data_IF_099320625563
#
_entry.id   IF_099320625563
#
_cell.length_a   1.000
_cell.length_b   1.000
_cell.length_c   1.000
_cell.angle_alpha   90.00
_cell.angle_beta   90.00
_cell.angle_gamma   90.00
#
_symmetry.space_group_name_H-M   'P 1'
#
loop_
_entity.id
_entity.type
_entity.pdbx_description
1 polymer ?
#
# COMPACT_ATOMS: atom_id res chain seq x y z
N UNK A 1 -14.63 -30.23 -52.23
CA UNK A 1 -15.37 -31.04 -51.11
C UNK A 1 -15.12 -30.60 -49.43
N UNK A 2 -16.17 -30.34 -48.88
CA UNK A 2 -16.67 -29.41 -47.97
C UNK A 2 -17.69 -29.65 -47.82
N UNK A 3 -17.73 -30.66 -46.61
CA UNK A 3 -18.63 -31.29 -45.32
C UNK A 3 -18.31 -31.82 -44.32
N UNK A 4 -18.64 -31.36 -43.21
CA UNK A 4 -18.83 -32.05 -42.09
C UNK A 4 -19.91 -31.04 -41.15
N UNK A 5 -20.99 -31.65 -41.22
CA UNK A 5 -22.08 -30.87 -40.22
C UNK A 5 -21.81 -32.07 -39.13
N UNK A 6 -21.98 -30.83 -37.62
CA UNK A 6 -22.27 -31.48 -36.33
C UNK A 6 -23.30 -30.69 -35.42
N UNK A 7 -24.15 -30.77 -34.70
CA UNK A 7 -25.58 -30.68 -34.41
C UNK A 7 -24.83 -30.95 -32.58
N UNK A 8 -25.88 -30.34 -31.92
CA UNK A 8 -25.56 -30.79 -30.64
C UNK A 8 -24.95 -29.44 -29.51
N UNK A 9 -26.12 -29.22 -28.27
CA UNK A 9 -27.52 -29.67 -27.88
C UNK A 9 -27.43 -28.36 -26.39
N UNK A 10 -28.30 -27.87 -26.55
CA UNK A 10 -28.25 -27.26 -25.41
C UNK A 10 -28.77 -27.54 -23.73
N UNK A 11 -28.58 -26.93 -22.88
CA UNK A 11 -28.27 -27.22 -21.49
C UNK A 11 -28.52 -25.93 -20.73
N UNK A 12 -29.67 -25.50 -20.04
CA UNK A 12 -29.77 -24.21 -19.49
C UNK A 12 -29.04 -24.25 -18.01
N UNK A 13 -28.87 -22.89 -17.55
CA UNK A 13 -28.42 -23.07 -16.08
C UNK A 13 -29.36 -23.21 -14.96
N UNK A 14 -29.07 -23.67 -13.87
CA UNK A 14 -29.37 -23.94 -12.50
C UNK A 14 -29.28 -22.46 -11.54
N UNK A 15 -30.75 -21.97 -11.41
CA UNK A 15 -31.15 -21.02 -10.62
C UNK A 15 -30.79 -21.01 -8.78
N UNK A 16 -30.26 -20.17 -8.62
CA UNK A 16 -30.44 -19.37 -7.09
C UNK A 16 -31.35 -19.66 -6.18
N UNK A 17 -31.20 -20.06 -5.02
CA UNK A 17 -32.04 -20.09 -3.72
C UNK A 17 -31.95 -18.36 -3.05
N UNK A 18 -33.13 -17.45 -3.36
CA UNK A 18 -32.92 -16.35 -2.28
C UNK A 18 -34.47 -16.75 -1.49
N UNK A 19 -34.69 -16.14 -0.24
CA UNK A 19 -35.05 -16.42 1.19
C UNK A 19 -36.79 -15.92 1.19
N UNK A 20 -37.28 -16.91 2.50
CA UNK A 20 -38.28 -16.15 3.07
C UNK A 20 -38.87 -17.10 4.68
N UNK A 21 -38.45 -16.91 5.76
CA UNK A 21 -39.43 -16.21 6.50
C UNK A 21 -40.60 -17.33 7.10
N UNK A 22 -40.72 -17.90 8.07
CA UNK A 22 -41.22 -16.48 8.98
C UNK A 22 -42.13 -18.00 10.03
N UNK A 23 -41.82 -18.70 11.44
CA UNK A 23 -42.91 -18.73 12.35
C UNK A 23 -42.04 -18.81 13.92
N UNK A 24 -43.17 -18.20 14.91
CA UNK A 24 -42.74 -17.26 15.91
C UNK A 24 -43.40 -18.32 17.14
N UNK A 25 -43.18 -18.75 18.59
CA UNK A 25 -44.03 -18.19 19.80
C UNK A 25 -43.29 -18.95 20.70
N UNK A 26 -42.82 -17.51 21.52
CA UNK A 26 -43.09 -16.88 23.39
C UNK A 26 -43.74 -17.46 24.36
N UNK A 27 -42.65 -17.30 25.05
CA UNK A 27 -43.36 -17.64 26.66
C UNK A 27 -42.29 -16.99 27.54
N UNK A 28 -42.33 -15.88 28.23
CA UNK A 28 -41.60 -15.31 29.18
C UNK A 28 -41.19 -15.74 30.82
N UNK A 29 -40.49 -14.66 32.20
CA UNK A 29 -40.00 -15.43 32.66
C UNK A 29 -40.18 -15.43 33.95
N UNK A 30 -39.28 -15.45 35.24
CA UNK A 30 -38.12 -15.39 35.82
C UNK A 30 -37.41 -15.87 36.44
N UNK A 31 -36.40 -15.59 36.90
CA UNK A 31 -35.52 -15.59 38.05
C UNK A 31 -34.40 -15.16 37.91
N UNK A 32 -34.08 -13.59 39.04
CA UNK A 32 -32.87 -13.32 39.26
C UNK A 32 -32.10 -13.86 40.45
N UNK A 33 -30.53 -14.27 40.19
CA UNK A 33 -29.69 -14.22 41.23
C UNK A 33 -28.32 -13.21 40.77
N UNK A 34 -28.11 -12.33 41.70
CA UNK A 34 -27.27 -11.30 41.35
C UNK A 34 -25.96 -12.29 42.07
N UNK A 35 -24.47 -11.99 41.27
CA UNK A 35 -23.46 -12.44 41.10
C UNK A 35 -22.79 -11.51 41.17
N UNK A 36 -22.20 -10.80 41.75
CA UNK A 36 -21.12 -9.39 41.52
C UNK A 36 -19.58 -10.02 41.81
N UNK A 37 -18.89 -10.14 40.97
CA UNK A 37 -17.26 -9.93 41.06
C UNK A 37 -16.70 -9.57 39.69
N UNK A 38 -16.17 -8.37 39.65
CA UNK A 38 -15.02 -7.82 38.70
C UNK A 38 -13.82 -9.03 38.86
N UNK A 39 -14.02 -9.34 37.41
CA UNK A 39 -12.30 -9.04 36.53
C UNK A 39 -12.82 -8.88 35.13
N UNK A 40 -12.59 -7.92 34.24
CA UNK A 40 -12.86 -7.83 33.06
C UNK A 40 -12.35 -6.75 32.70
N UNK A 41 -11.60 -5.63 33.25
CA UNK A 41 -11.82 -4.47 32.19
C UNK A 41 -10.51 -4.15 31.57
N UNK A 42 -9.58 -5.19 31.56
CA UNK A 42 -8.18 -5.59 30.88
C UNK A 42 -8.40 -5.93 29.49
N UNK A 43 -9.12 -6.71 28.57
CA UNK A 43 -9.02 -7.16 27.50
C UNK A 43 -9.29 -5.95 26.88
N UNK A 44 -10.34 -5.09 26.91
CA UNK A 44 -10.93 -3.89 25.83
C UNK A 44 -9.86 -2.91 25.72
N UNK A 45 -9.11 -2.51 27.08
CA UNK A 45 -8.46 -1.33 26.83
C UNK A 45 -7.41 -1.75 26.23
N UNK A 46 -6.94 -2.97 26.34
CA UNK A 46 -5.20 -3.54 25.60
C UNK A 46 -5.43 -4.19 23.74
N UNK A 47 -6.86 -4.19 23.62
CA UNK A 47 -7.59 -4.45 22.51
C UNK A 47 -7.52 -3.14 21.64
N UNK A 48 -8.07 -1.73 22.28
CA UNK A 48 -8.23 -0.64 22.01
C UNK A 48 -6.77 0.02 21.85
N UNK A 49 -6.30 -0.30 22.42
CA UNK A 49 -4.54 0.54 22.29
C UNK A 49 -3.69 -0.13 21.13
N UNK A 50 -4.11 -1.68 21.25
CA UNK A 50 -3.46 -2.23 20.01
C UNK A 50 -3.97 -1.52 18.34
N UNK A 51 -5.50 -1.68 18.23
CA UNK A 51 -6.00 -1.07 17.75
C UNK A 51 -5.69 0.52 17.01
N UNK A 52 -5.54 0.78 17.97
CA UNK A 52 -4.76 2.85 18.04
C UNK A 52 -3.57 2.55 17.36
N UNK A 53 -2.56 1.79 18.22
CA UNK A 53 -1.15 1.93 17.85
C UNK A 53 -1.06 1.02 16.21
N UNK A 54 -1.81 0.15 15.92
CA UNK A 54 -1.68 -0.18 13.89
C UNK A 54 -2.03 0.85 13.39
N UNK A 55 -2.99 2.09 13.57
CA UNK A 55 -3.12 3.50 12.81
C UNK A 55 -1.99 4.90 13.20
N UNK A 56 -0.96 4.29 13.62
CA UNK A 56 -0.13 5.28 14.05
C UNK A 56 1.46 4.78 12.96
N UNK A 57 1.55 5.42 12.25
CA UNK A 57 2.97 5.42 11.55
C UNK A 57 4.46 4.96 12.53
N UNK A 58 4.89 3.80 11.84
CA UNK A 58 5.93 3.06 12.99
C UNK A 58 7.33 3.87 12.69
N UNK A 59 8.13 4.15 13.73
CA UNK A 59 9.36 4.50 13.62
C UNK A 59 10.32 3.22 14.21
N UNK A 60 9.74 2.19 14.38
CA UNK A 60 10.92 0.69 14.83
C UNK A 60 9.84 0.21 13.97
N UNK A 61 10.86 -1.02 13.94
CA UNK A 61 10.40 -2.26 12.86
C UNK A 61 10.41 -3.56 13.77
N UNK A 62 10.10 -4.58 13.35
CA UNK A 62 10.23 -6.10 13.64
C UNK A 62 11.20 -6.67 12.74
N UNK A 63 12.04 -7.69 13.11
CA UNK A 63 13.44 -8.40 12.51
C UNK A 63 12.43 -9.65 12.14
N UNK A 64 12.59 -9.60 10.80
CA UNK A 64 12.23 -11.22 10.27
C UNK A 64 13.14 -11.33 8.84
N UNK A 65 13.88 -12.29 9.14
CA UNK A 65 14.45 -13.06 7.79
C UNK A 65 15.40 -12.16 7.58
N UNK A 66 16.48 -11.34 8.63
CA UNK A 66 17.22 -10.23 8.36
C UNK A 66 16.50 -8.93 7.81
N UNK A 67 15.51 -8.60 7.84
CA UNK A 67 14.67 -7.64 7.70
C UNK A 67 13.88 -7.04 8.29
N UNK A 68 14.00 -5.43 8.28
CA UNK A 68 13.30 -4.51 9.74
C UNK A 68 12.10 -4.20 8.69
N UNK A 69 11.07 -4.69 9.26
CA UNK A 69 9.58 -4.64 8.71
C UNK A 69 8.73 -4.03 9.50
N UNK A 70 7.91 -3.39 8.82
CA UNK A 70 6.68 -2.35 9.36
C UNK A 70 5.99 -4.08 10.40
N UNK A 71 4.90 -3.51 11.30
CA UNK A 71 3.66 -4.60 12.13
C UNK A 71 3.10 -4.88 11.44
N UNK A 72 2.65 -5.95 11.12
CA UNK A 72 1.88 -6.92 10.22
C UNK A 72 0.38 -5.58 10.13
N UNK A 73 -0.07 -5.27 11.09
CA UNK A 73 -1.22 -5.18 11.55
C UNK A 73 -1.37 -3.79 10.98
N UNK A 74 -0.14 -3.03 11.46
CA UNK A 74 -0.12 -1.22 10.37
C UNK A 74 -0.15 -1.73 8.84
N UNK A 75 0.65 -2.56 8.06
CA UNK A 75 0.81 -3.45 6.80
C UNK A 75 -0.58 -3.27 6.62
N UNK A 76 -1.39 -4.17 6.68
CA UNK A 76 -2.48 -4.16 6.59
C UNK A 76 -3.33 -3.28 6.20
N UNK A 77 -3.61 -2.54 7.40
CA UNK A 77 -4.40 -0.85 7.13
C UNK A 77 -3.70 -0.22 5.78
N UNK A 78 -2.08 0.07 5.87
CA UNK A 78 -1.76 1.46 5.05
C UNK A 78 -2.02 0.26 3.67
N UNK A 79 -2.09 -0.81 3.45
CA UNK A 79 -2.11 -1.59 2.36
C UNK A 79 -3.82 -1.53 1.75
N UNK A 80 -4.70 -1.56 2.46
CA UNK A 80 -6.43 -1.52 2.24
C UNK A 80 -6.51 -0.11 1.86
N UNK A 81 -5.25 1.08 1.80
CA UNK A 81 -5.84 2.32 1.22
C UNK A 81 -4.85 2.74 0.01
N UNK A 82 -4.69 4.41 0.06
CA UNK A 82 -4.11 5.08 -0.69
C UNK A 82 -3.18 6.29 0.16
N UNK A 83 -2.23 5.83 0.64
CA UNK A 83 -1.43 7.07 1.60
C UNK A 83 -0.28 7.72 1.12
N UNK A 84 -0.06 8.54 0.40
CA UNK A 84 1.22 9.28 -0.23
C UNK A 84 1.88 9.75 1.07
N UNK A 85 1.15 10.59 2.57
CA UNK A 85 2.00 11.26 3.04
C UNK A 85 2.93 10.09 4.32
N UNK A 86 1.90 8.55 3.94
CA UNK A 86 3.00 7.94 4.94
C UNK A 86 4.36 6.62 4.22
N UNK A 87 3.81 6.69 3.20
CA UNK A 87 5.25 6.60 2.34
C UNK A 87 6.30 7.52 1.98
N UNK A 88 5.94 8.62 2.49
CA UNK A 88 6.78 9.72 2.55
C UNK A 88 7.64 9.33 3.90
N UNK A 89 6.89 9.25 4.68
CA UNK A 89 7.21 9.07 6.05
C UNK A 89 8.17 7.88 6.32
N UNK A 90 7.55 7.00 6.05
CA UNK A 90 8.75 5.23 5.82
C UNK A 90 9.84 5.67 5.00
N UNK A 91 9.90 6.31 3.79
CA UNK A 91 10.97 6.08 3.19
C UNK A 91 11.66 7.25 3.40
N UNK A 92 11.71 8.10 4.83
CA UNK A 92 12.68 9.26 5.14
C UNK A 92 13.46 9.15 5.42
N UNK A 93 14.97 9.73 5.56
CA UNK A 93 15.74 9.51 6.06
C UNK A 93 15.91 8.74 7.36
N UNK A 94 17.03 7.94 7.95
CA UNK A 94 17.19 7.59 8.98
C UNK A 94 15.83 6.58 9.76
N UNK A 95 14.95 6.24 9.07
CA UNK A 95 13.77 4.92 9.28
C UNK A 95 14.73 3.58 8.91
N UNK A 96 14.29 2.64 10.27
CA UNK A 96 15.19 1.33 9.61
C UNK A 96 14.75 0.81 8.54
N UNK A 97 13.46 0.83 8.08
CA UNK A 97 12.97 -0.10 7.32
C UNK A 97 14.10 -0.76 6.06
N UNK A 98 13.59 -1.87 5.38
CA UNK A 98 14.38 -2.58 4.63
C UNK A 98 13.84 -2.38 3.09
N UNK A 99 14.73 -1.60 2.40
CA UNK A 99 14.64 -1.15 0.80
C UNK A 99 14.92 -2.41 0.00
N UNK A 100 13.86 -2.37 -0.77
CA UNK A 100 14.04 -3.29 -1.92
C UNK A 100 13.97 -2.88 -3.62
N UNK A 101 14.62 -2.97 -4.48
CA UNK A 101 14.98 -2.59 -5.96
C UNK A 101 14.48 -3.46 -6.40
N UNK A 102 13.63 -3.26 -7.94
CA UNK A 102 13.20 -3.93 -8.54
C UNK A 102 14.09 -4.86 -10.01
N UNK A 103 13.78 -5.90 -10.51
CA UNK A 103 14.89 -6.50 -11.02
C UNK A 103 14.19 -6.81 -12.64
N UNK A 104 13.29 -6.06 -12.94
CA UNK A 104 12.30 -5.99 -14.01
C UNK A 104 11.15 -5.04 -13.83
N UNK A 105 10.65 -4.61 -14.84
CA UNK A 105 9.08 -4.06 -15.04
C UNK A 105 8.25 -5.06 -14.93
N UNK A 106 6.93 -5.02 -13.67
CA UNK A 106 6.37 -5.64 -13.37
C UNK A 106 5.17 -4.99 -13.33
N UNK A 107 3.77 -5.83 -13.39
CA UNK A 107 2.50 -4.91 -13.24
C UNK A 107 2.04 -4.76 -11.94
N UNK A 108 1.46 -3.90 -11.54
CA UNK A 108 1.43 -3.51 -9.87
C UNK A 108 0.09 -3.97 -9.36
N UNK A 109 -0.22 -5.13 -8.93
CA UNK A 109 -1.31 -5.56 -8.39
C UNK A 109 -1.47 -5.76 -6.39
N UNK A 110 -2.10 -5.66 -6.06
CA UNK A 110 -2.12 -5.59 -4.76
C UNK A 110 -2.47 -6.66 -3.81
N UNK A 111 -1.61 -8.03 -3.38
CA UNK A 111 -2.42 -9.29 -2.79
C UNK A 111 -3.18 -9.14 -1.60
N UNK A 112 -2.81 -8.10 -0.71
CA UNK A 112 -3.81 -7.84 0.74
C UNK A 112 -4.73 -6.72 0.27
N UNK A 113 -5.19 -6.83 -0.87
CA UNK A 113 -7.01 -6.44 -0.86
C UNK A 113 -7.15 -4.67 -1.33
N UNK A 114 -6.38 -3.99 -1.35
CA UNK A 114 -6.47 -2.46 -1.33
C UNK A 114 -6.28 -2.49 -3.23
N UNK A 115 -6.36 -0.91 -3.16
CA UNK A 115 -5.97 -0.42 -4.87
C UNK A 115 -4.28 -0.61 -5.16
N UNK A 116 -4.16 -1.00 -6.21
CA UNK A 116 -2.55 -0.47 -6.68
C UNK A 116 -2.68 0.42 -7.72
N UNK A 117 -1.62 0.92 -7.69
CA UNK A 117 -1.18 1.85 -9.09
C UNK A 117 -1.81 1.23 -10.16
N UNK A 118 -2.07 2.00 -11.26
CA UNK A 118 -2.19 1.44 -12.64
C UNK A 118 -1.07 1.53 -13.27
N UNK A 119 -0.11 2.36 -12.70
CA UNK A 119 1.23 2.40 -13.47
C UNK A 119 1.92 1.21 -13.19
N UNK A 120 2.84 0.27 -14.37
CA UNK A 120 3.96 -0.60 -13.64
C UNK A 120 4.87 0.18 -12.91
N UNK A 121 5.72 -0.75 -12.39
CA UNK A 121 6.48 -1.07 -11.29
C UNK A 121 7.12 -1.11 -12.32
N UNK A 122 8.95 -0.05 -12.30
CA UNK A 122 9.91 -0.21 -13.23
C UNK A 122 11.12 -0.98 -12.56
N UNK A 123 11.52 -1.23 -13.69
CA UNK A 123 13.68 -1.71 -13.23
C UNK A 123 13.81 -0.51 -12.79
N UNK A 124 14.50 -1.31 -11.65
CA UNK A 124 15.56 -0.05 -10.28
C UNK A 124 14.92 0.75 -9.63
N UNK A 125 13.09 0.79 -9.46
CA UNK A 125 12.24 1.62 -8.86
C UNK A 125 12.76 0.43 -7.06
N UNK A 126 12.98 1.94 -6.53
CA UNK A 126 12.93 1.73 -5.04
C UNK A 126 11.54 1.37 -4.76
N UNK A 127 11.43 0.35 -3.79
CA UNK A 127 10.46 -0.04 -2.92
C UNK A 127 10.48 -0.48 -1.44
N UNK A 128 9.57 -0.15 -0.57
CA UNK A 128 10.24 -0.70 0.88
C UNK A 128 9.05 -1.82 1.04
N UNK A 129 9.85 -2.51 1.25
CA UNK A 129 9.72 -4.34 2.50
C UNK A 129 8.85 -4.30 3.42
N UNK A 130 7.29 -4.06 3.30
CA UNK A 130 6.28 -4.76 4.05
C UNK A 130 6.45 -5.73 4.85
N UNK A 131 6.00 -6.78 4.01
CA UNK A 131 5.90 -8.47 4.40
C UNK A 131 6.59 -8.79 3.37
N UNK A 132 6.91 -10.29 3.85
CA UNK A 132 7.53 -11.56 3.69
C UNK A 132 6.05 -12.73 3.28
N UNK A 133 5.92 -12.93 2.28
CA UNK A 133 5.07 -13.78 2.32
C UNK A 133 5.55 -15.20 1.67
N UNK A 134 5.85 -16.04 2.61
CA UNK A 134 5.96 -17.57 2.94
C UNK A 134 5.18 -18.63 2.07
N UNK A 135 5.72 -18.83 0.76
CA UNK A 135 4.81 -20.49 0.31
C UNK A 135 4.65 -21.55 1.19
N UNK A 136 2.96 -21.38 1.68
CA UNK A 136 2.71 -22.75 2.31
C UNK A 136 2.94 -23.22 1.42
N UNK A 137 3.98 -24.50 1.36
CA UNK A 137 4.05 -25.81 0.39
C UNK A 137 3.30 -26.91 1.40
N UNK A 138 3.34 -27.04 2.68
CA UNK A 138 2.71 -28.67 2.91
C UNK A 138 3.79 -29.69 3.01
N UNK A 139 5.01 -29.35 2.52
CA UNK A 139 5.96 -30.37 2.12
C UNK A 139 6.43 -30.30 1.19
N UNK A 140 5.38 -30.21 -0.30
CA UNK A 140 5.62 -30.09 -1.55
C UNK A 140 6.33 -29.04 -2.14
N UNK A 141 7.64 -29.13 -2.19
CA UNK A 141 8.27 -28.28 -2.99
C UNK A 141 7.97 -28.43 -4.90
N UNK A 142 7.33 -27.35 -4.85
CA UNK A 142 6.32 -26.92 -5.89
C UNK A 142 7.71 -26.26 -6.57
N UNK A 143 8.71 -26.45 -7.88
CA UNK A 143 9.56 -25.78 -8.77
C UNK A 143 9.14 -24.80 -8.64
N UNK A 144 9.16 -22.90 -8.56
CA UNK A 144 8.44 -22.06 -8.87
C UNK A 144 7.24 -21.26 -7.63
N UNK A 145 6.69 -22.50 -6.41
CA UNK A 145 6.44 -21.65 -5.14
C UNK A 145 7.01 -20.85 -4.14
N UNK A 146 7.49 -20.00 -5.05
CA UNK A 146 8.79 -19.05 -4.32
C UNK A 146 7.84 -17.90 -3.27
N UNK A 147 8.05 -17.65 -2.42
CA UNK A 147 7.43 -16.49 -1.91
C UNK A 147 7.67 -15.31 -2.46
N UNK A 148 6.91 -14.24 -1.92
CA UNK A 148 7.02 -13.19 -2.61
C UNK A 148 7.00 -12.11 -1.45
N UNK A 149 6.90 -10.59 -1.76
CA UNK A 149 7.07 -9.58 -0.94
C UNK A 149 5.70 -8.55 -1.15
N UNK A 150 4.88 -8.31 0.00
CA UNK A 150 4.40 -6.88 -0.27
C UNK A 150 5.40 -5.77 -0.15
N UNK A 151 5.01 -4.54 -0.44
CA UNK A 151 5.74 -3.62 -0.87
C UNK A 151 5.02 -2.45 -0.76
N UNK A 152 5.63 -1.08 -0.31
CA UNK A 152 5.22 0.01 -0.69
C UNK A 152 6.02 0.71 -1.73
N UNK A 153 5.07 1.45 -2.65
CA UNK A 153 5.59 2.54 -3.43
C UNK A 153 5.70 3.99 -2.76
N UNK A 154 6.52 4.91 -3.60
CA UNK A 154 7.11 6.39 -3.25
C UNK A 154 5.31 6.75 -3.20
N UNK A 155 4.85 6.63 -4.50
CA UNK A 155 3.40 7.58 -4.53
C UNK A 155 2.10 7.00 -3.28
N UNK A 156 2.56 5.89 -2.48
CA UNK A 156 1.69 5.54 -1.71
C UNK A 156 0.73 4.15 -1.78
N UNK A 157 1.19 3.35 -2.94
CA UNK A 157 0.28 2.34 -3.21
C UNK A 157 1.81 1.12 -2.68
N UNK A 158 0.60 0.02 -2.63
CA UNK A 158 1.26 -1.61 -1.99
C UNK A 158 0.99 -2.27 -3.50
N UNK A 159 1.70 -2.86 -3.51
CA UNK A 159 2.27 -3.56 -4.74
C UNK A 159 2.45 -5.34 -3.83
N UNK A 160 2.09 -6.35 -5.00
CA UNK A 160 2.59 -8.14 -4.43
C UNK A 160 3.68 -8.30 -5.52
N UNK A 161 5.00 -8.95 -4.95
CA UNK A 161 5.98 -8.93 -6.01
C UNK A 161 6.82 -10.35 -5.91
N UNK A 162 6.78 -11.52 -6.70
CA UNK A 162 7.36 -12.57 -6.33
C UNK A 162 8.94 -12.05 -6.03
N UNK A 163 9.71 -13.09 -4.95
CA UNK A 163 11.13 -13.17 -4.51
C UNK A 163 12.26 -12.67 -5.74
N UNK A 164 11.74 -13.38 -6.87
CA UNK A 164 12.81 -12.70 -8.22
C UNK A 164 12.67 -11.51 -8.63
N UNK A 165 11.65 -11.03 -8.72
CA UNK A 165 11.44 -9.46 -8.70
C UNK A 165 12.06 -8.12 -7.70
N UNK A 166 12.74 -9.17 -6.78
CA UNK A 166 12.93 -7.54 -5.82
C UNK A 166 14.72 -8.10 -5.37
N UNK A 167 15.69 -7.25 -5.55
CA UNK A 167 16.86 -7.60 -4.82
C UNK A 167 16.93 -6.06 -4.12
N UNK A 168 17.78 -6.92 -2.78
CA UNK A 168 18.36 -5.92 -1.79
C UNK A 168 19.50 -4.88 -1.74
N UNK A 169 20.04 -5.06 -3.03
CA UNK A 169 21.36 -4.24 -3.22
C UNK A 169 20.86 -3.42 -3.79
N UNK A 170 21.35 -1.50 -3.70
CA UNK A 170 20.91 -0.69 -4.05
C UNK A 170 21.75 -0.77 -5.73
N UNK A 171 21.25 -0.18 -7.04
CA UNK A 171 21.32 0.32 -7.76
C UNK A 171 21.82 1.48 -8.29
N UNK A 172 22.99 1.66 -8.82
CA UNK A 172 24.16 3.30 -9.04
C UNK A 172 22.62 4.02 -8.91
N UNK A 173 21.48 4.15 -10.07
CA UNK A 173 20.60 5.10 -10.00
C UNK A 173 19.40 4.34 -10.11
N UNK A 174 18.63 4.33 -8.67
CA UNK A 174 17.26 3.90 -8.00
C UNK A 174 16.17 4.80 -8.90
N UNK A 175 15.22 4.45 -9.40
CA UNK A 175 13.77 4.68 -9.86
C UNK A 175 12.97 5.02 -8.98
N UNK A 176 11.83 5.87 -9.18
CA UNK A 176 11.14 5.82 -7.86
C UNK A 176 9.48 6.23 -8.30
N UNK A 177 8.54 5.73 -8.06
CA UNK A 177 6.81 6.01 -8.55
C UNK A 177 6.91 7.30 -8.30
N UNK A 178 6.08 8.06 -9.66
CA UNK A 178 5.40 9.38 -9.29
C UNK A 178 5.11 9.68 -8.09
N UNK A 179 5.51 10.81 -7.24
CA UNK A 179 5.11 11.57 -6.22
C UNK A 179 3.34 12.22 -6.09
N UNK A 180 2.12 11.77 -5.59
CA UNK A 180 0.96 12.19 -6.65
C UNK A 180 0.69 13.77 -5.79
N UNK A 181 1.49 14.47 -6.21
CA UNK A 181 1.44 15.90 -5.21
C UNK A 181 0.40 16.49 -5.03
N UNK A 182 -0.86 15.99 -5.80
CA UNK A 182 -1.99 16.65 -5.45
C UNK A 182 -3.27 15.91 -4.20
N UNK A 183 -2.33 14.73 -3.65
CA UNK A 183 -3.04 13.69 -3.07
C UNK A 183 -2.38 14.17 -1.58
N UNK A 184 -1.56 14.84 -1.76
CA UNK A 184 -0.59 15.11 -0.57
C UNK A 184 -1.46 16.02 0.14
N UNK A 185 -1.50 15.85 1.57
CA UNK A 185 -1.51 16.83 2.41
C UNK A 185 -1.14 18.25 2.82
N UNK A 186 -2.22 19.23 3.05
CA UNK A 186 -2.30 20.55 2.45
C UNK A 186 -0.37 21.05 3.52
N UNK A 187 -0.55 20.59 4.91
CA UNK A 187 0.87 20.83 5.77
C UNK A 187 2.02 20.10 4.74
N UNK A 188 1.95 18.83 4.31
CA UNK A 188 3.28 18.17 3.63
C UNK A 188 3.48 19.17 2.59
N UNK A 189 2.37 19.67 1.05
CA UNK A 189 2.59 20.62 0.67
C UNK A 189 3.33 21.78 0.91
N UNK A 190 2.74 22.43 1.94
CA UNK A 190 3.76 23.60 2.63
C UNK A 190 4.94 23.68 2.94
N UNK A 191 5.34 22.13 3.34
CA UNK A 191 6.54 22.12 4.60
C UNK A 191 7.72 21.37 3.07
N UNK A 192 7.23 20.98 2.17
CA UNK A 192 8.17 21.05 0.34
C UNK A 192 8.18 22.20 -0.24
N UNK A 193 7.43 23.06 -0.24
CA UNK A 193 7.31 24.75 -0.38
C UNK A 193 8.13 25.18 -0.03
N UNK A 194 8.23 25.33 1.46
CA UNK A 194 9.15 26.34 1.90
C UNK A 194 10.83 25.67 1.92
N UNK A 195 11.12 24.95 1.30
CA UNK A 195 12.56 24.64 0.47
C UNK A 195 12.26 25.32 -0.53
N UNK A 196 13.60 25.66 -0.54
CA UNK A 196 13.98 26.72 -1.43
C UNK A 196 14.09 26.00 -3.14
N UNK A 197 14.32 24.58 -3.12
CA UNK A 197 14.92 23.75 -4.70
C UNK A 197 13.55 23.16 -4.90
N UNK A 198 12.64 22.71 -4.30
CA UNK A 198 11.42 22.11 -3.52
C UNK A 198 10.37 23.14 -4.62
N UNK A 199 10.63 23.85 -3.76
CA UNK A 199 9.39 25.51 -3.77
C UNK A 199 9.69 25.97 -5.18
N UNK A 200 10.81 26.48 -5.75
CA UNK A 200 11.29 26.65 -7.20
C UNK A 200 10.77 25.85 -8.00
N UNK A 201 10.92 24.44 -8.09
CA UNK A 201 10.14 23.60 -8.88
C UNK A 201 8.37 23.51 -8.80
N UNK A 202 7.75 23.44 -7.60
CA UNK A 202 6.79 23.61 -7.50
C UNK A 202 5.43 25.06 -8.06
N UNK A 203 6.27 25.78 -8.35
CA UNK A 203 6.22 27.30 -8.59
C UNK A 203 6.10 27.22 -10.45
N UNK A 204 7.14 26.66 -10.74
CA UNK A 204 7.46 26.65 -12.24
C UNK A 204 6.13 25.63 -12.70
N UNK A 205 6.44 24.47 -12.08
CA UNK A 205 5.39 23.71 -12.48
C UNK A 205 4.09 23.92 -12.48
N UNK A 206 3.04 24.73 -11.58
CA UNK A 206 2.13 25.45 -11.49
C UNK A 206 2.14 26.54 -13.03
N UNK A 207 3.33 26.90 -13.30
CA UNK A 207 3.49 28.09 -14.16
C UNK A 207 3.27 27.09 -15.63
N UNK A 208 3.88 25.98 -16.06
CA UNK A 208 3.93 25.19 -17.15
C UNK A 208 2.72 24.25 -17.34
N UNK A 209 2.91 23.39 -16.47
CA UNK A 209 1.12 22.80 -16.18
C UNK A 209 -0.35 23.49 -16.10
N UNK A 210 -0.48 24.89 -15.80
CA UNK A 210 -1.64 25.28 -15.37
C UNK A 210 -2.81 24.34 -14.85
N UNK A 211 -2.69 23.83 -13.62
CA UNK A 211 -3.13 22.47 -13.53
C UNK A 211 -3.55 21.56 -13.86
N UNK A 212 -3.54 21.25 -15.42
CA UNK A 212 -3.48 20.02 -15.84
C UNK A 212 -2.98 18.79 -15.06
N UNK A 213 -3.18 18.16 -15.11
CA UNK A 213 -2.76 16.72 -14.44
C UNK A 213 -3.64 15.31 -15.14
N UNK A 214 -4.11 15.18 -16.28
CA UNK A 214 -4.44 14.44 -17.29
C UNK A 214 -4.86 15.12 -18.79
N UNK A 215 -4.34 14.30 -19.13
CA UNK A 215 -4.32 14.79 -21.30
C UNK A 215 -3.43 15.16 -21.52
N UNK A 216 -2.81 15.24 -23.20
CA UNK A 216 -1.94 16.13 -23.22
C UNK A 216 -1.67 17.38 -22.96
N UNK A 217 0.22 17.53 -21.71
CA UNK A 217 0.23 18.39 -21.18
C UNK A 217 1.74 18.50 -22.32
N UNK A 218 2.27 19.95 -21.92
CA UNK A 218 3.49 20.40 -22.67
C UNK A 218 4.43 19.38 -22.01
N UNK A 219 5.63 19.30 -23.36
CA UNK A 219 6.82 18.42 -22.91
C UNK A 219 7.54 19.36 -21.66
N UNK A 220 7.14 20.39 -21.85
CA UNK A 220 8.01 21.18 -20.73
C UNK A 220 7.05 20.71 -19.31
N UNK A 221 5.71 20.87 -19.45
CA UNK A 221 5.38 20.64 -17.85
C UNK A 221 5.72 18.78 -17.43
N UNK A 222 5.93 18.26 -18.47
CA UNK A 222 6.15 16.62 -18.16
C UNK A 222 7.24 16.71 -17.35
N UNK A 223 8.66 17.46 -18.00
CA UNK A 223 9.59 17.62 -17.84
C UNK A 223 9.80 18.23 -16.38
N UNK A 224 8.85 19.01 -15.99
CA UNK A 224 9.34 19.94 -14.82
C UNK A 224 8.62 18.94 -13.62
N UNK A 225 7.66 18.41 -13.95
CA UNK A 225 6.58 17.26 -13.34
C UNK A 225 8.33 16.41 -12.45
N UNK A 226 8.32 15.60 -13.78
CA UNK A 226 9.67 14.89 -13.45
C UNK A 226 10.77 15.33 -12.30
N UNK A 227 11.75 16.61 -12.97
CA UNK A 227 12.11 17.47 -12.35
C UNK A 227 11.37 17.61 -10.80
N UNK A 228 10.65 17.81 -10.34
CA UNK A 228 9.72 17.88 -9.19
C UNK A 228 9.96 16.77 -8.30
N UNK A 229 9.15 15.56 -8.98
CA UNK A 229 9.02 14.21 -8.16
C UNK A 229 10.62 14.11 -7.94
N UNK A 230 11.53 14.10 -8.78
CA UNK A 230 13.38 13.84 -8.20
C UNK A 230 13.33 14.69 -7.29
N UNK A 231 13.16 16.11 -7.09
CA UNK A 231 13.29 16.93 -5.79
C UNK A 231 12.78 16.98 -4.85
N UNK A 232 11.68 16.26 -4.57
CA UNK A 232 10.85 16.02 -3.19
C UNK A 232 11.44 14.58 -2.59
N UNK A 233 11.86 13.40 -3.53
CA UNK A 233 12.36 12.60 -3.15
C UNK A 233 14.04 12.76 -2.69
N UNK A 234 14.50 13.07 -3.31
CA UNK A 234 16.18 13.89 -2.94
C UNK A 234 15.81 15.26 -1.30
N UNK A 235 14.73 15.49 -1.41
CA UNK A 235 14.61 16.43 0.14
C UNK A 235 14.09 14.93 1.03
N UNK A 236 13.34 14.08 0.67
CA UNK A 236 12.91 13.52 1.87
C UNK A 236 14.16 12.56 2.21
N UNK A 237 14.76 11.74 1.11
CA UNK A 237 16.49 11.35 1.64
C UNK A 237 17.57 12.05 1.86
N UNK A 238 17.01 13.19 1.66
CA UNK A 238 18.60 14.35 2.68
C UNK A 238 18.18 14.44 4.18
N UNK A 239 16.96 14.18 4.46
CA UNK A 239 16.03 14.39 6.36
C UNK A 239 15.75 15.46 6.15
N UNK A 240 14.88 16.29 4.80
CA UNK A 240 14.06 17.38 4.95
C UNK A 240 12.67 16.85 5.98
N UNK A 241 12.79 17.92 6.76
CA UNK A 241 11.25 18.08 7.84
C UNK A 241 9.97 17.68 6.88
N UNK A 242 9.02 16.54 7.22
CA UNK A 242 8.31 16.74 6.92
C UNK A 242 7.38 16.25 8.40
N UNK A 243 6.11 16.78 7.82
CA UNK A 243 4.61 16.94 9.17
C UNK A 243 4.40 15.26 9.29
N UNK A 244 4.08 15.24 10.67
CA UNK A 244 4.10 13.43 10.96
C UNK A 244 2.56 13.68 10.12
N UNK A 245 2.52 12.46 9.50
CA UNK A 245 0.85 12.54 8.43
C UNK A 245 0.07 11.88 9.56
N UNK A 246 -1.25 12.13 9.26
CA UNK A 246 -2.60 11.45 10.09
C UNK A 246 -2.56 10.31 10.15
N UNK A 247 -3.46 9.32 11.05
CA UNK A 247 -3.40 7.94 11.78
C UNK A 247 -3.93 7.62 10.44
N UNK A 248 -3.67 6.22 9.94
CA UNK A 248 -4.89 5.23 9.07
C UNK A 248 -5.70 5.21 9.71
N UNK A 249 -6.85 4.94 8.83
CA UNK A 249 -8.18 4.80 9.14
C UNK A 249 -8.41 3.36 9.74
#
# INVERSE_FOLDING_TARGET
>A
MVSLVACGGASSPPAEPDPEATEAAAGAPPAESGGEKAEGGGEKKEEDAASDAARQVPTTCEERDGMCLPPPAFVKRLCSGFHPDVALSLFAKGTPFTRGYLTRDTEAWNASGGSSSNDKLLFDEEVLILYRRVADTGGMVVSGAGGGYDVLRWDGTCASLMTEEVRLHVPPKPKFAPIPWKSLDQKTREAFQADEKVGKLVAERRKECKGATMGAVSAKCEKVDKQMGAALIEYVRGGGTLPAPGPLP
#
